data_IF_568797063695
#
_entry.id   IF_568797063695
#
_cell.length_a   1.000
_cell.length_b   1.000
_cell.length_c   1.000
_cell.angle_alpha   90.00
_cell.angle_beta   90.00
_cell.angle_gamma   90.00
#
_symmetry.space_group_name_H-M   'P 1'
#
loop_
_entity.id
_entity.type
_entity.pdbx_description
1 polymer ?
#
# COMPACT_ATOMS: atom_id res chain seq x y z
N UNK A 1 -11.83 -18.22 4.89
CA UNK A 1 -10.55 -18.24 3.50
C UNK A 1 -9.64 -17.30 4.20
N UNK A 2 -8.18 -17.68 4.72
CA UNK A 2 -7.45 -16.90 4.96
C UNK A 2 -6.28 -16.74 4.05
N UNK A 3 -6.42 -15.72 3.59
CA UNK A 3 -5.56 -15.57 2.26
C UNK A 3 -4.13 -14.94 2.71
N UNK A 4 -2.86 -15.63 2.06
CA UNK A 4 -1.82 -15.29 2.59
C UNK A 4 -1.23 -14.23 1.77
N UNK A 5 -0.77 -13.38 2.46
CA UNK A 5 0.36 -11.93 2.30
C UNK A 5 1.19 -11.79 1.92
N UNK A 6 1.65 -11.67 0.92
CA UNK A 6 2.81 -11.77 0.57
C UNK A 6 2.94 -10.02 -0.27
N UNK A 7 4.10 -9.65 0.71
CA UNK A 7 4.60 -8.44 0.37
C UNK A 7 6.06 -8.47 -0.78
N UNK A 8 5.82 -7.39 -1.38
CA UNK A 8 7.03 -7.84 -2.65
C UNK A 8 8.35 -6.69 -1.81
N UNK A 9 9.42 -7.01 -2.17
CA UNK A 9 10.44 -6.01 -1.48
C UNK A 9 10.47 -5.08 -1.94
N UNK A 10 9.84 -4.26 -3.30
CA UNK A 10 9.45 -3.17 -3.74
C UNK A 10 8.69 -2.44 -2.38
N UNK A 11 7.39 -3.21 -2.16
CA UNK A 11 6.74 -2.20 -1.21
C UNK A 11 7.40 -2.69 0.39
N UNK A 12 8.37 -3.26 0.82
CA UNK A 12 8.83 -3.13 2.11
C UNK A 12 9.77 -2.45 1.86
N UNK A 13 10.93 -1.85 0.58
CA UNK A 13 11.79 -0.24 0.79
C UNK A 13 10.50 0.20 0.38
N UNK A 14 9.68 0.67 0.02
CA UNK A 14 8.73 1.95 0.54
C UNK A 14 8.15 2.12 1.60
N UNK A 15 7.60 1.04 2.58
CA UNK A 15 7.38 1.17 3.52
C UNK A 15 8.52 1.47 4.92
N UNK A 16 9.65 1.50 4.69
CA UNK A 16 10.74 1.67 5.69
C UNK A 16 11.19 3.20 5.22
N UNK A 17 11.23 3.33 4.03
CA UNK A 17 11.46 4.96 3.81
C UNK A 17 10.42 5.81 4.07
N UNK A 18 9.07 5.19 4.32
CA UNK A 18 7.77 6.42 4.51
C UNK A 18 8.31 6.54 6.04
N UNK A 19 8.50 5.57 6.41
CA UNK A 19 8.48 5.06 8.23
C UNK A 19 9.75 5.83 8.56
N UNK A 20 10.67 5.98 8.03
CA UNK A 20 11.99 6.54 8.29
C UNK A 20 11.79 7.73 8.10
N UNK A 21 11.36 8.36 6.88
CA UNK A 21 10.57 9.85 7.11
C UNK A 21 9.82 10.50 7.95
N UNK A 22 8.70 9.50 8.07
CA UNK A 22 7.90 10.10 9.07
C UNK A 22 8.54 10.27 10.22
N UNK A 23 9.29 9.46 11.26
CA UNK A 23 10.44 9.77 12.32
C UNK A 23 11.42 10.41 12.44
N UNK A 24 11.65 11.12 11.11
CA UNK A 24 12.87 12.04 11.04
C UNK A 24 12.11 13.52 11.06
N UNK A 25 10.96 13.50 10.36
CA UNK A 25 10.16 14.63 9.94
C UNK A 25 8.87 15.41 10.89
N UNK A 26 8.46 14.28 11.33
CA UNK A 26 7.21 14.11 12.37
C UNK A 26 7.44 14.11 13.55
N UNK A 27 7.14 12.46 14.13
CA UNK A 27 7.95 11.82 15.01
C UNK A 27 7.51 10.57 15.01
N UNK A 28 8.10 9.62 15.87
CA UNK A 28 8.34 8.60 16.55
C UNK A 28 6.84 7.72 16.68
N UNK A 29 6.40 8.47 17.63
CA UNK A 29 4.75 8.41 17.68
C UNK A 29 3.74 7.52 15.94
N UNK A 30 4.27 9.27 15.69
CA UNK A 30 3.05 9.12 14.37
C UNK A 30 3.32 7.67 13.59
N UNK A 31 5.10 7.80 13.05
CA UNK A 31 4.92 6.80 12.32
C UNK A 31 4.59 5.49 13.17
N UNK A 32 5.23 5.08 14.20
CA UNK A 32 4.43 4.12 14.94
C UNK A 32 2.98 3.68 14.67
N UNK A 33 2.01 4.85 14.66
CA UNK A 33 0.53 4.38 14.72
C UNK A 33 0.18 4.71 13.15
N UNK A 34 1.01 5.09 11.94
CA UNK A 34 0.74 4.85 10.52
C UNK A 34 1.30 3.43 10.71
N UNK A 35 2.36 2.83 10.85
CA UNK A 35 2.80 1.34 10.89
C UNK A 35 1.58 0.47 11.41
N UNK A 36 0.57 0.78 12.32
CA UNK A 36 0.31 0.04 13.30
C UNK A 36 -0.97 0.00 11.88
N UNK A 37 -1.38 0.96 11.60
CA UNK A 37 -2.81 1.80 10.79
C UNK A 37 -2.37 0.61 9.34
N UNK A 38 -1.54 0.41 8.54
CA UNK A 38 -0.64 -0.19 7.38
C UNK A 38 -1.12 -1.50 8.19
N UNK A 39 -0.23 -1.63 9.03
CA UNK A 39 -0.71 -3.48 9.28
C UNK A 39 -1.90 -3.97 9.67
N UNK A 40 -2.99 -3.37 10.01
CA UNK A 40 -4.40 -3.71 10.47
C UNK A 40 -4.71 -3.55 9.13
N UNK A 41 -4.29 -2.58 8.65
CA UNK A 41 -5.28 -2.74 6.75
C UNK A 41 -4.89 -3.55 6.06
N UNK A 42 -3.60 -4.28 5.93
CA UNK A 42 -2.95 -5.34 5.10
C UNK A 42 -3.54 -6.65 5.92
N UNK A 43 -4.15 -6.57 7.11
CA UNK A 43 -4.53 -7.73 8.20
C UNK A 43 -5.93 -7.79 7.53
N UNK A 44 -6.74 -6.66 7.37
CA UNK A 44 -8.22 -6.82 7.01
C UNK A 44 -8.25 -7.49 5.80
N UNK A 45 -6.85 -7.71 4.84
CA UNK A 45 -7.41 -8.01 3.13
C UNK A 45 -7.08 -9.37 3.48
N UNK A 46 -6.90 -10.47 4.95
CA UNK A 46 -6.59 -11.51 4.73
C UNK A 46 -8.00 -12.48 4.64
N UNK A 47 -8.89 -11.43 4.89
CA UNK A 47 -10.48 -11.66 5.43
C UNK A 47 -11.67 -11.26 4.27
N UNK A 48 -11.50 -9.90 3.47
CA UNK A 48 -11.94 -9.52 2.61
C UNK A 48 -11.52 -8.95 2.08
N UNK A 49 -10.35 -9.52 1.06
CA UNK A 49 -9.68 -8.53 -0.14
C UNK A 49 -10.52 -8.04 -1.31
N UNK A 50 -11.70 -8.79 -1.91
CA UNK A 50 -12.12 -8.17 -2.95
C UNK A 50 -13.51 -6.89 -2.69
N UNK A 51 -13.09 -6.61 -1.36
CA UNK A 51 -14.12 -5.32 -0.99
C UNK A 51 -13.47 -4.24 -1.71
N UNK A 52 -12.15 -3.83 -2.03
CA UNK A 52 -11.14 -3.12 -2.08
C UNK A 52 -11.46 -2.21 -4.11
N UNK A 53 -11.69 -1.23 -4.02
CA UNK A 53 -12.18 -0.74 -5.96
C UNK A 53 -10.57 -1.03 -6.49
N UNK A 54 -11.02 -1.43 -7.72
CA UNK A 54 -9.85 -1.47 -8.35
C UNK A 54 -9.12 -0.18 -9.00
N UNK A 55 -7.71 -0.59 -8.88
CA UNK A 55 -6.95 0.58 -9.59
C UNK A 55 -7.35 1.26 -11.06
N UNK A 56 -7.22 2.68 -11.12
CA UNK A 56 -7.34 3.14 -12.65
C UNK A 56 -5.89 2.81 -13.21
N UNK A 57 -5.20 2.84 -12.65
CA UNK A 57 -4.14 2.15 -13.02
C UNK A 57 -4.31 0.32 -14.11
N UNK A 58 -5.34 -0.48 -13.46
CA UNK A 58 -5.43 -1.85 -13.75
C UNK A 58 -5.92 -1.42 -15.27
N UNK A 59 -6.54 -1.15 -15.29
CA UNK A 59 -6.88 -0.82 -17.10
C UNK A 59 -5.81 -0.80 -18.23
N UNK A 60 -4.64 0.48 -17.47
CA UNK A 60 -3.14 0.44 -18.21
C UNK A 60 -2.21 -0.78 -18.06
N UNK A 61 -2.74 -1.42 -16.66
CA UNK A 61 -1.43 -2.30 -16.79
C UNK A 61 -2.03 -3.51 -17.05
N UNK A 62 -3.08 -3.74 -17.45
CA UNK A 62 -3.42 -5.31 -17.84
C UNK A 62 -3.83 -6.23 -16.75
N UNK A 63 -4.05 -5.78 -15.66
CA UNK A 63 -3.83 -6.80 -14.41
C UNK A 63 -4.99 -5.88 -13.06
N UNK A 64 -5.52 -6.83 -12.87
CA UNK A 64 -6.78 -6.44 -11.98
C UNK A 64 -6.56 -6.04 -11.04
N UNK A 65 -5.54 -4.47 -10.42
CA UNK A 65 -4.79 -4.50 -9.06
C UNK A 65 -6.17 -3.49 -8.53
N UNK A 66 -5.86 -3.80 -7.22
CA UNK A 66 -6.58 -3.56 -6.14
C UNK A 66 -6.22 -2.29 -5.45
N UNK A 67 -7.00 -1.00 -4.57
CA UNK A 67 -6.28 -0.31 -4.12
C UNK A 67 -6.94 -0.37 -3.03
N UNK A 68 -5.74 -0.01 -1.35
CA UNK A 68 -6.19 0.31 -0.38
C UNK A 68 -6.58 1.28 0.27
N UNK A 69 -7.02 2.39 0.78
CA UNK A 69 -6.59 3.54 0.96
C UNK A 69 -6.60 3.95 2.70
N UNK A 70 -5.49 4.11 3.26
CA UNK A 70 -5.34 4.52 4.31
C UNK A 70 -4.29 5.44 4.59
N UNK A 71 -4.45 5.71 6.08
CA UNK A 71 -3.94 6.90 6.98
C UNK A 71 -4.90 7.91 7.33
N UNK A 72 -4.27 9.21 8.38
CA UNK A 72 -5.65 10.70 7.83
C UNK A 72 -5.81 11.37 6.84
N UNK A 73 -6.53 10.89 6.33
CA UNK A 73 -7.45 11.79 5.11
C UNK A 73 -6.65 10.58 3.40
N UNK A 74 -6.70 9.62 3.94
CA UNK A 74 -6.51 8.92 2.95
C UNK A 74 -5.39 9.01 2.54
N UNK A 75 -4.29 9.40 2.95
CA UNK A 75 -2.72 9.91 2.22
C UNK A 75 -2.17 8.88 1.92
N UNK A 76 -2.27 7.61 1.93
CA UNK A 76 -1.39 6.10 1.90
C UNK A 76 -1.97 5.36 0.62
N UNK A 77 -1.72 4.92 -0.26
CA UNK A 77 -2.50 3.66 -1.01
C UNK A 77 -1.41 2.78 -1.63
N UNK A 78 -2.11 1.62 -0.65
CA UNK A 78 -1.05 0.02 -0.90
C UNK A 78 -1.94 -0.51 -2.39
N UNK A 79 -0.98 -0.80 -3.08
CA UNK A 79 -1.61 -1.10 -4.40
C UNK A 79 -1.36 -2.55 -4.14
N UNK A 80 -2.25 -3.94 -4.46
CA UNK A 80 -2.07 -5.09 -4.30
C UNK A 80 -2.94 -6.13 -5.48
N UNK A 81 -2.33 -7.35 -5.69
CA UNK A 81 -3.23 -7.97 -6.70
C UNK A 81 -3.71 -9.42 -5.71
N UNK A 82 -4.83 -10.11 -5.63
CA UNK A 82 -5.20 -11.06 -5.82
C UNK A 82 -5.25 -12.13 -6.47
N UNK A 83 -4.36 -13.04 -6.80
CA UNK A 83 -3.65 -13.92 -6.85
C UNK A 83 -4.39 -15.59 -6.05
N UNK A 84 -5.43 -16.07 -7.10
CA UNK A 84 -5.72 -16.93 -6.28
C UNK A 84 -6.31 -17.18 -5.18
N UNK A 85 -5.51 -17.63 -3.67
CA UNK A 85 -5.40 -17.40 -2.26
C UNK A 85 -4.50 -16.55 -1.72
N UNK A 86 -3.45 -15.85 -2.81
CA UNK A 86 -2.31 -15.04 -2.43
C UNK A 86 -2.62 -13.63 -3.12
N UNK A 87 -2.46 -12.92 -1.50
CA UNK A 87 -2.50 -11.55 -1.95
C UNK A 87 -1.20 -10.30 -1.85
N UNK A 88 -0.97 -10.26 -2.94
CA UNK A 88 0.80 -9.62 -3.39
C UNK A 88 0.23 -8.31 -3.08
N UNK A 89 1.48 -7.60 -2.22
CA UNK A 89 1.03 -6.13 -2.09
C UNK A 89 2.45 -5.93 -2.63
N UNK A 90 2.12 -5.09 -4.04
CA UNK A 90 2.84 -4.45 -4.94
C UNK A 90 3.92 -3.41 -4.52
N UNK A 91 3.04 -2.23 -4.06
CA UNK A 91 3.57 -1.04 -3.68
C UNK A 91 2.47 -0.36 -2.58
N UNK A 92 3.17 0.78 -1.47
CA UNK A 92 3.22 1.41 -0.75
C UNK A 92 3.28 2.29 -1.04
N UNK A 93 2.62 3.15 -1.77
CA UNK A 93 2.70 5.13 -1.93
C UNK A 93 2.26 6.12 -1.33
N UNK A 94 2.35 7.42 -0.74
CA UNK A 94 1.88 8.30 -0.18
C UNK A 94 1.25 9.08 -1.93
N UNK A 95 -0.10 9.38 -1.50
CA UNK A 95 -0.95 9.75 -2.07
C UNK A 95 -0.78 11.45 -2.56
N UNK A 96 0.67 12.25 -1.96
CA UNK A 96 0.81 13.00 -2.62
C UNK A 96 2.43 12.99 -3.09
N UNK A 97 3.25 11.43 -2.99
CA UNK A 97 4.11 11.01 -4.18
C UNK A 97 3.26 11.24 -4.89
N UNK A 98 3.37 11.56 -6.39
CA UNK A 98 3.31 11.55 -7.94
C UNK A 98 3.81 10.27 -8.33
N UNK A 99 2.48 9.81 -8.93
CA UNK A 99 2.97 8.87 -10.51
C UNK A 99 4.77 8.80 -10.34
N UNK A 100 5.47 7.58 -10.56
CA UNK A 100 6.39 7.53 -11.58
C UNK A 100 5.83 7.61 -13.20
N UNK A 101 6.19 8.82 -13.37
CA UNK A 101 5.79 9.51 -14.48
C UNK A 101 6.02 10.76 -14.61
N UNK A 102 7.28 11.40 -13.76
CA UNK A 102 8.07 12.64 -13.89
C UNK A 102 9.21 11.97 -14.02
N UNK A 103 9.78 11.82 -15.24
CA UNK A 103 10.78 12.31 -15.99
C UNK A 103 11.50 13.90 -15.09
N UNK A 104 12.81 13.45 -14.54
CA UNK A 104 13.64 14.70 -14.17
C UNK A 104 14.40 14.98 -15.33
N UNK A 105 13.76 16.09 -16.55
CA UNK A 105 14.21 16.79 -16.98
C UNK A 105 15.00 17.95 -16.22
#
# INVERSE_FOLDING_TARGET
MNYQILIQPTAFQEIEISYRWMCDNLSADTANNWYYELHDAIASLQTFPNRCPIAPEASIIGREIHQLLIGKRKKYRVLFVVEKEVIAILHVRHSHQSYVGESFE
#
